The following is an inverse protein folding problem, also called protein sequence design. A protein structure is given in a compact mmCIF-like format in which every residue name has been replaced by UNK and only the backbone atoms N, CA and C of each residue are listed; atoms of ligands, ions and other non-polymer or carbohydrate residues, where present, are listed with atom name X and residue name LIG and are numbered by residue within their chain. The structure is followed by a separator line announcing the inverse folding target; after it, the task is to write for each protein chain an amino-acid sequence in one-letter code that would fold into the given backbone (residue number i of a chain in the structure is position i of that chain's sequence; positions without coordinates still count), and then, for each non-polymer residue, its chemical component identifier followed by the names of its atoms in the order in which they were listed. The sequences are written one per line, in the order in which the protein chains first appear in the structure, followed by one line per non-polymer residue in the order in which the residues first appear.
data_IF_950249610282
#
_entry.id   IF_950249610282
#
_cell.length_a   1.000
_cell.length_b   1.000
_cell.length_c   1.000
_cell.angle_alpha   90.00
_cell.angle_beta   90.00
_cell.angle_gamma   90.00
#
_symmetry.space_group_name_H-M   'P 1'
#
loop_
_entity.id
_entity.type
_entity.pdbx_description
1 polymer ?
#
# COMPACT_ATOMS: atom_id res chain seq x y z
N UNK A 1 14.58 10.15 -43.62
CA UNK A 1 13.48 11.28 -42.37
C UNK A 1 14.49 10.79 -40.79
N UNK A 2 14.93 11.44 -40.35
CA UNK A 2 15.86 11.55 -39.27
C UNK A 2 14.69 11.30 -38.11
N UNK A 3 14.57 10.59 -37.19
CA UNK A 3 13.97 10.53 -35.93
C UNK A 3 14.57 12.09 -34.78
N UNK A 4 13.74 13.71 -34.96
CA UNK A 4 14.27 14.24 -33.74
C UNK A 4 13.48 13.90 -32.63
N UNK A 5 13.83 12.92 -31.83
CA UNK A 5 14.06 12.78 -30.73
C UNK A 5 14.81 13.62 -29.77
N UNK A 6 14.06 15.25 -29.53
CA UNK A 6 14.64 16.06 -28.93
C UNK A 6 14.20 16.13 -27.11
N UNK A 7 14.26 15.00 -26.85
CA UNK A 7 13.78 14.76 -25.07
C UNK A 7 14.82 16.21 -24.60
N UNK A 8 14.19 17.27 -24.06
CA UNK A 8 14.48 18.65 -23.46
C UNK A 8 15.43 18.59 -22.18
N UNK A 9 16.57 18.74 -21.89
CA UNK A 9 16.98 18.72 -20.39
C UNK A 9 15.81 18.44 -18.91
N UNK A 10 14.82 19.61 -19.19
CA UNK A 10 13.90 19.90 -18.27
C UNK A 10 13.00 18.39 -18.08
N UNK A 11 12.37 17.92 -19.36
CA UNK A 11 11.80 16.99 -19.12
C UNK A 11 12.33 15.73 -18.29
N UNK A 12 13.54 14.81 -18.89
CA UNK A 12 14.27 14.46 -17.98
C UNK A 12 14.26 14.62 -16.57
N UNK A 13 14.29 16.01 -15.70
CA UNK A 13 14.34 16.56 -14.86
C UNK A 13 13.29 16.53 -14.14
N UNK A 14 12.31 16.72 -14.84
CA UNK A 14 10.72 16.49 -14.24
C UNK A 14 10.11 15.02 -13.89
N UNK A 15 10.59 14.43 -15.07
CA UNK A 15 10.19 13.18 -14.71
C UNK A 15 10.89 11.89 -13.68
N UNK A 16 12.34 12.12 -14.05
CA UNK A 16 13.21 12.05 -12.57
C UNK A 16 13.11 12.29 -11.16
N UNK A 17 12.67 13.40 -10.80
CA UNK A 17 11.94 14.12 -9.33
C UNK A 17 10.37 13.75 -9.04
N UNK A 18 9.97 13.59 -10.16
CA UNK A 18 8.73 12.48 -9.81
C UNK A 18 8.78 10.97 -9.51
N UNK A 19 9.45 10.18 -9.99
CA UNK A 19 10.22 8.83 -9.70
C UNK A 19 10.59 8.90 -8.52
N UNK A 20 11.88 9.95 -7.96
CA UNK A 20 12.48 9.69 -6.18
C UNK A 20 11.23 10.09 -5.41
N UNK A 21 10.19 11.01 -5.89
CA UNK A 21 9.31 11.16 -4.98
C UNK A 21 7.78 10.60 -4.64
N UNK A 22 7.79 9.45 -5.78
CA UNK A 22 6.69 8.61 -5.48
C UNK A 22 7.37 7.51 -4.97
N UNK A 23 9.08 7.16 -5.30
CA UNK A 23 9.62 5.93 -4.10
C UNK A 23 10.04 6.54 -2.86
N UNK A 24 9.94 7.94 -2.84
CA UNK A 24 10.17 7.81 -1.23
C UNK A 24 8.54 7.74 -0.55
N UNK A 25 7.45 8.47 -0.64
CA UNK A 25 6.11 7.99 -0.46
C UNK A 25 6.01 6.46 -0.24
N UNK A 26 6.39 5.40 -1.24
CA UNK A 26 6.23 4.38 -1.20
C UNK A 26 6.73 3.76 0.08
N UNK A 27 7.89 4.02 0.22
CA UNK A 27 8.64 3.53 1.16
C UNK A 27 8.14 4.13 2.46
N UNK A 28 8.29 5.71 2.75
CA UNK A 28 6.96 6.24 3.70
C UNK A 28 5.91 4.88 4.02
N UNK A 29 5.18 4.57 2.94
CA UNK A 29 3.72 4.43 3.00
C UNK A 29 4.26 2.62 3.93
N UNK A 30 5.58 2.12 3.39
CA UNK A 30 5.71 0.66 4.13
C UNK A 30 5.91 1.02 5.21
N UNK A 31 6.91 1.80 5.58
CA UNK A 31 7.33 2.05 6.72
C UNK A 31 6.46 2.28 7.65
N UNK A 32 5.24 3.19 7.54
CA UNK A 32 4.12 3.25 8.64
C UNK A 32 3.13 2.37 8.42
N UNK A 33 3.32 1.09 7.61
CA UNK A 33 2.47 0.48 7.71
C UNK A 33 3.41 -0.96 8.98
N UNK A 34 4.54 -0.90 8.42
CA UNK A 34 5.01 -2.40 9.73
C UNK A 34 5.31 -1.62 11.01
N UNK A 35 5.99 -0.37 10.93
CA UNK A 35 5.77 0.44 12.45
C UNK A 35 4.63 0.47 13.17
N UNK A 36 3.56 0.63 12.40
CA UNK A 36 2.24 0.96 12.66
C UNK A 36 1.75 -0.16 13.81
N UNK A 37 2.10 -1.55 12.38
CA UNK A 37 1.55 -2.64 12.83
C UNK A 37 2.12 -3.27 14.20
N UNK A 38 3.89 -3.07 14.11
CA UNK A 38 4.42 -3.30 15.02
C UNK A 38 4.47 -2.59 16.87
N UNK A 39 4.17 -1.34 16.57
CA UNK A 39 4.46 -0.81 17.85
C UNK A 39 2.54 -0.47 18.49
N UNK A 40 1.94 -0.66 17.26
CA UNK A 40 0.45 -0.60 18.37
C UNK A 40 0.00 -1.51 19.77
N UNK A 41 0.74 -2.88 19.98
CA UNK A 41 1.09 -4.03 21.05
C UNK A 41 1.45 -2.62 22.18
N UNK A 42 2.32 -1.73 21.66
CA UNK A 42 2.56 -0.71 23.13
C UNK A 42 3.11 1.08 22.98
N UNK A 43 1.80 1.20 22.30
CA UNK A 43 1.21 2.46 21.91
C UNK A 43 -0.32 2.56 21.27
N UNK A 44 -1.21 2.84 21.95
CA UNK A 44 -2.48 2.74 21.50
C UNK A 44 -2.20 3.69 20.50
N UNK A 45 -1.36 5.03 20.57
CA UNK A 45 -1.93 5.43 18.91
C UNK A 45 -1.32 5.40 18.11
N UNK A 46 -0.45 4.38 17.59
CA UNK A 46 0.38 3.78 16.41
C UNK A 46 -0.54 3.13 15.23
N UNK A 47 -1.55 2.82 15.67
CA UNK A 47 -2.28 2.16 14.76
C UNK A 47 -2.75 3.75 13.16
N UNK A 48 -2.64 4.97 14.21
CA UNK A 48 -2.84 6.04 13.18
C UNK A 48 -1.97 6.06 12.18
N UNK A 49 -0.50 5.25 11.94
CA UNK A 49 0.16 5.02 10.79
C UNK A 49 0.02 4.33 9.79
N UNK A 50 -0.84 3.33 10.20
CA UNK A 50 -1.55 2.37 9.58
C UNK A 50 -2.52 3.49 8.36
N UNK A 51 -3.53 4.15 8.91
CA UNK A 51 -4.25 4.89 8.38
C UNK A 51 -4.03 5.99 7.71
N UNK A 52 -2.60 6.93 7.66
CA UNK A 52 -1.58 7.47 7.03
C UNK A 52 -1.19 6.51 6.19
N UNK A 53 -0.17 5.23 6.26
CA UNK A 53 -0.24 4.48 5.09
C UNK A 53 -1.27 4.27 4.55
N UNK A 54 -2.55 3.73 4.50
CA UNK A 54 -3.91 3.72 3.55
C UNK A 54 -4.10 5.20 2.75
N UNK A 55 -3.81 6.49 3.37
CA UNK A 55 -4.12 7.56 2.53
C UNK A 55 -3.05 7.92 1.57
N UNK A 56 -1.76 7.47 1.89
CA UNK A 56 -0.77 7.81 1.12
C UNK A 56 -1.20 6.11 -0.54
N UNK A 57 -1.70 5.13 -0.11
CA UNK A 57 -1.94 4.21 -0.81
C UNK A 57 -2.56 4.93 -2.09
N UNK A 58 -3.62 5.43 -2.11
CA UNK A 58 -4.61 6.69 -2.74
C UNK A 58 -3.96 7.12 -3.66
N UNK A 59 -2.65 7.47 -3.54
CA UNK A 59 -2.28 8.53 -4.51
C UNK A 59 -1.06 7.44 -5.22
N UNK A 60 0.19 6.74 -4.25
CA UNK A 60 1.16 6.07 -4.25
C UNK A 60 0.97 4.90 -5.43
N UNK A 61 -0.10 4.07 -5.06
CA UNK A 61 -0.40 3.10 -6.28
C UNK A 61 -0.65 3.31 -7.63
N UNK A 62 -1.34 4.41 -7.57
CA UNK A 62 -1.94 4.40 -9.17
C UNK A 62 -0.25 5.58 -9.93
N UNK A 63 0.31 5.67 -9.00
CA UNK A 63 1.73 6.13 -9.40
C UNK A 63 2.58 5.11 -9.72
N UNK A 64 2.66 4.27 -8.88
CA UNK A 64 3.28 2.74 -9.68
C UNK A 64 2.77 1.75 -10.50
N UNK A 65 1.55 2.02 -10.85
CA UNK A 65 0.75 1.65 -11.65
C UNK A 65 1.48 2.42 -13.61
N UNK A 66 1.44 4.10 -13.01
CA UNK A 66 1.99 4.57 -14.49
C UNK A 66 3.39 4.29 -15.00
N UNK A 67 4.44 3.59 -13.71
CA UNK A 67 5.67 2.81 -14.29
C UNK A 67 5.37 1.87 -15.08
N UNK A 68 4.92 0.97 -14.77
CA UNK A 68 4.36 -0.60 -15.30
C UNK A 68 3.76 -0.39 -16.43
N UNK A 69 2.95 0.80 -16.57
CA UNK A 69 1.91 0.80 -17.92
C UNK A 69 2.59 1.29 -19.27
N UNK A 70 2.28 0.12 -20.16
CA UNK A 70 1.11 -0.42 -20.03
C UNK A 70 1.56 -1.79 -20.38
N UNK A 71 2.78 -2.64 -19.63
CA UNK A 71 3.02 -3.92 -19.39
C UNK A 71 2.40 -4.40 -18.55
N UNK A 72 1.84 -3.83 -17.74
CA UNK A 72 1.06 -4.56 -16.34
C UNK A 72 -0.04 -5.15 -16.78
N UNK A 73 -0.58 -4.70 -17.79
CA UNK A 73 -2.15 -5.03 -18.58
C UNK A 73 -3.53 -4.46 -17.81
N UNK A 74 -4.63 -5.32 -17.88
CA UNK A 74 -5.92 -4.96 -17.68
C UNK A 74 -5.71 -5.21 -15.87
N UNK A 75 -4.78 -6.40 -15.59
CA UNK A 75 -4.60 -6.76 -14.30
C UNK A 75 -3.99 -5.19 -13.37
N UNK A 76 -2.53 -5.27 -13.43
CA UNK A 76 -2.00 -3.81 -13.39
C UNK A 76 -3.00 -2.36 -13.31
N UNK A 77 -3.65 -2.01 -14.17
CA UNK A 77 -4.88 -1.51 -14.23
C UNK A 77 -6.10 -1.53 -12.82
N UNK A 78 -7.00 -2.39 -13.00
CA UNK A 78 -7.62 -2.94 -12.45
C UNK A 78 -7.23 -3.20 -11.10
N UNK A 79 -6.32 -3.47 -10.48
CA UNK A 79 -5.45 -3.55 -9.07
C UNK A 79 -5.31 -2.37 -8.85
N UNK A 80 -4.44 -1.48 -9.66
CA UNK A 80 -4.26 -0.11 -8.66
C UNK A 80 -5.94 0.83 -8.65
N UNK A 81 -6.49 0.67 -9.53
CA UNK A 81 -8.09 1.28 -9.14
C UNK A 81 -8.52 0.94 -8.08
N UNK A 82 -9.14 -0.25 -7.84
CA UNK A 82 -8.92 -0.98 -6.87
C UNK A 82 -8.38 -1.09 -5.39
N UNK A 83 -7.00 -0.89 -5.47
CA UNK A 83 -6.48 -0.90 -3.91
C UNK A 83 -6.45 1.08 -3.58
N UNK A 84 -6.20 1.55 -4.79
CA UNK A 84 -6.43 3.39 -4.37
C UNK A 84 -8.28 3.52 -3.51
N UNK A 85 -9.24 2.63 -4.45
CA UNK A 85 -10.56 3.34 -4.04
C UNK A 85 -11.05 2.78 -2.69
N UNK A 86 -10.31 1.17 -2.59
CA UNK A 86 -11.01 0.85 -1.53
C UNK A 86 -9.78 1.20 0.09
N UNK A 87 -8.13 1.87 -0.43
CA UNK A 87 -8.03 2.18 1.16
C UNK A 87 -8.62 3.68 1.29
N UNK A 88 -8.72 4.35 0.27
CA UNK A 88 -9.32 5.35 0.22
C UNK A 88 -10.84 5.80 1.06
N UNK A 89 -11.70 4.33 0.72
CA UNK A 89 -12.94 3.83 1.84
C UNK A 89 -12.28 3.63 3.15
N UNK A 90 -11.33 3.01 3.34
CA UNK A 90 -10.72 2.79 4.83
C UNK A 90 -10.38 3.72 5.58
N UNK A 91 -9.99 4.76 5.13
CA UNK A 91 -9.18 5.81 5.36
C UNK A 91 -10.85 7.01 5.89
N UNK A 92 -11.72 7.21 5.06
CA UNK A 92 -12.49 8.32 4.66
C UNK A 92 -13.99 7.37 6.44
N UNK A 93 -14.20 5.80 6.02
CA UNK A 93 -14.46 5.13 7.40
C UNK A 93 -13.50 5.68 8.34
N UNK A 94 -12.32 5.52 8.65
CA UNK A 94 -11.74 5.85 9.64
C UNK A 94 -11.68 7.19 10.26
N UNK A 95 -11.43 8.29 9.96
CA UNK A 95 -11.83 9.60 9.51
C UNK A 95 -13.48 9.30 10.20
N UNK A 96 -14.50 9.17 9.67
CA UNK A 96 -15.62 9.30 10.42
C UNK A 96 -15.77 9.00 11.47
N UNK A 97 -15.23 7.34 11.85
CA UNK A 97 -15.50 6.71 13.41
C UNK A 97 -14.53 7.40 14.42
N UNK A 98 -13.30 8.23 14.09
CA UNK A 98 -12.59 9.10 14.99
C UNK A 98 -13.14 10.54 14.95
N UNK A 99 -14.18 11.19 14.50
CA UNK A 99 -14.90 12.12 14.86
C UNK A 99 -15.86 11.73 15.30
N UNK A 100 -16.75 10.25 15.05
CA UNK A 100 -17.90 9.63 15.96
C UNK A 100 -17.21 9.64 17.55
N UNK A 101 -16.20 9.28 17.38
CA UNK A 101 -15.13 9.14 18.98
C UNK A 101 -15.51 10.38 19.60
N UNK A 102 -14.74 11.33 18.92
CA UNK A 102 -14.42 12.79 19.83
C UNK A 102 -15.70 13.60 19.85
N UNK A 103 -16.46 13.23 19.24
CA UNK A 103 -18.16 13.98 19.47
C UNK A 103 -19.19 13.19 20.58
N UNK A 104 -18.39 11.57 20.77
CA UNK A 104 -19.08 11.38 21.80
C UNK A 104 -20.25 10.66 21.68
N UNK A 105 -20.32 9.67 20.35
CA UNK A 105 -21.54 9.49 19.76
C UNK A 105 -20.68 8.13 18.94
N UNK A 106 -20.47 6.77 20.09
CA UNK A 106 -19.62 5.68 19.77
C UNK A 106 -20.90 4.70 18.74
N UNK A 107 -21.97 5.40 18.92
CA UNK A 107 -22.51 4.18 17.65
C UNK A 107 -22.07 4.22 16.36
N UNK A 108 -21.62 2.94 15.98
CA UNK A 108 -21.23 2.19 14.88
C UNK A 108 -22.40 2.21 13.88
N UNK A 109 -22.63 3.09 12.79
CA UNK A 109 -23.35 3.07 11.80
C UNK A 109 -23.73 1.34 10.94
N UNK A 110 -25.22 1.26 10.94
CA UNK A 110 -25.19 -0.10 10.58
C UNK A 110 -24.93 -0.23 8.67
N UNK A 111 -24.48 1.26 8.24
CA UNK A 111 -23.91 0.86 6.98
C UNK A 111 -22.20 1.06 6.76
N UNK A 112 -21.55 1.26 8.23
CA UNK A 112 -20.24 1.30 8.27
C UNK A 112 -19.37 0.17 8.37
N UNK A 113 -20.50 -1.05 8.80
CA UNK A 113 -19.80 -2.47 8.47
C UNK A 113 -19.62 -2.73 7.31
N UNK A 114 -20.98 -2.59 6.48
CA UNK A 114 -20.84 -3.05 5.09
C UNK A 114 -20.21 -2.04 4.05
N UNK A 115 -19.72 -0.59 4.43
CA UNK A 115 -18.79 -0.05 3.24
C UNK A 115 -17.49 -0.52 4.15
N UNK A 116 -17.14 -0.97 5.45
CA UNK A 116 -15.70 -1.39 5.01
C UNK A 116 -15.77 -2.87 4.82
N UNK A 117 -16.33 -3.63 4.84
CA UNK A 117 -16.32 -4.65 4.28
C UNK A 117 -16.25 -4.53 2.61
N UNK A 118 -17.03 -3.47 2.26
CA UNK A 118 -16.75 -3.39 0.36
C UNK A 118 -15.16 -2.75 0.33
N UNK A 119 -14.77 -2.03 1.33
CA UNK A 119 -13.60 -1.27 0.87
C UNK A 119 -12.36 -2.18 1.14
N UNK A 120 -12.77 -3.14 2.20
CA UNK A 120 -11.39 -3.87 2.61
C UNK A 120 -11.62 -5.05 1.33
N UNK A 121 -12.94 -5.83 1.17
CA UNK A 121 -12.29 -6.44 -0.22
C UNK A 121 -12.07 -5.73 -1.54
N UNK A 122 -11.95 -4.63 -1.85
CA UNK A 122 -11.87 -3.53 -3.06
C UNK A 122 -10.19 -4.10 -3.13
N UNK A 123 -9.81 -3.83 -1.94
CA UNK A 123 -8.71 -3.06 -1.25
C UNK A 123 -7.57 -4.97 -1.49
N UNK A 124 -8.50 -5.73 -0.88
CA UNK A 124 -7.75 -7.06 -0.78
C UNK A 124 -7.42 -7.39 -2.59
N UNK A 125 -8.71 -7.39 -2.82
CA UNK A 125 -8.57 -7.87 -4.56
C UNK A 125 -7.66 -7.36 -5.50
N UNK A 126 -7.47 -5.61 -4.70
CA UNK A 126 -7.08 -4.82 -5.58
C UNK A 126 -5.38 -5.14 -5.49
N UNK A 127 -5.21 -5.87 -4.32
CA UNK A 127 -3.55 -5.79 -4.10
C UNK A 127 -3.26 -7.22 -4.41
N UNK A 128 -4.00 -8.32 -5.14
CA UNK A 128 -3.81 -8.98 -5.93
C UNK A 128 -3.63 -9.01 -7.26
N UNK A 129 -4.46 -8.19 -7.68
CA UNK A 129 -4.38 -7.94 -9.00
C UNK A 129 -3.13 -7.31 -9.48
N UNK A 130 -3.00 -6.29 -8.91
CA UNK A 130 -1.57 -5.07 -8.84
C UNK A 130 -0.34 -6.15 -8.85
N UNK A 131 -0.42 -6.99 -7.88
CA UNK A 131 1.18 -7.66 -7.35
C UNK A 131 0.76 -9.33 -8.81
N UNK A 132 -0.10 -9.46 -9.77
CA UNK A 132 0.28 -10.03 -10.98
C UNK A 132 0.61 -8.72 -11.88
N UNK A 133 -0.06 -8.14 -12.12
CA UNK A 133 0.57 -6.66 -13.10
C UNK A 133 1.80 -6.37 -13.02
N UNK A 134 2.58 -6.44 -11.50
CA UNK A 134 3.99 -5.52 -11.37
C UNK A 134 4.49 -7.27 -11.81
N UNK A 135 4.25 -8.61 -11.85
CA UNK A 135 4.82 -9.54 -12.27
C UNK A 135 4.91 -10.15 -13.59
N UNK A 136 3.66 -9.36 -14.30
CA UNK A 136 3.73 -9.43 -15.92
C UNK A 136 4.45 -8.21 -16.14
N UNK A 137 4.62 -7.26 -15.83
CA UNK A 137 5.48 -5.78 -16.42
C UNK A 137 6.55 -5.92 -15.79
N UNK A 138 7.25 -6.28 -15.32
CA UNK A 138 8.38 -7.06 -14.54
C UNK A 138 9.41 -5.66 -14.21
N UNK A 139 8.38 -4.36 -13.74
CA UNK A 139 9.71 -3.22 -14.14
C UNK A 139 9.89 -3.04 -12.45
N UNK A 140 9.46 -3.65 -11.37
CA UNK A 140 10.23 -3.82 -9.97
C UNK A 140 10.48 -5.21 -9.65
N UNK A 141 11.28 -5.79 -8.60
CA UNK A 141 12.19 -6.82 -8.31
C UNK A 141 10.75 -7.48 -7.91
N UNK A 142 11.27 -8.65 -8.64
CA UNK A 142 9.79 -10.35 -8.30
C UNK A 142 9.37 -10.17 -7.06
N UNK A 143 10.66 -10.49 -5.92
CA UNK A 143 10.24 -10.60 -4.48
C UNK A 143 9.04 -9.04 -3.65
N UNK A 144 9.17 -8.19 -4.47
CA UNK A 144 8.65 -7.09 -3.85
C UNK A 144 6.95 -6.90 -3.86
N UNK A 145 6.18 -7.20 -5.19
CA UNK A 145 5.28 -7.89 -5.14
C UNK A 145 4.55 -8.69 -4.49
N UNK A 146 5.13 -10.11 -4.45
CA UNK A 146 5.09 -11.00 -3.89
C UNK A 146 4.81 -11.15 -2.31
N UNK A 147 6.17 -9.76 -1.77
CA UNK A 147 6.21 -9.95 -0.36
C UNK A 147 4.73 -9.06 0.08
N UNK A 148 4.28 -8.15 -1.02
CA UNK A 148 3.41 -7.43 -0.86
C UNK A 148 1.79 -8.47 -0.48
N UNK A 149 2.08 -9.63 -1.48
CA UNK A 149 0.42 -10.07 -1.56
C UNK A 149 0.90 -11.33 -0.56
N UNK A 150 1.99 -11.94 -0.20
CA UNK A 150 2.23 -13.16 0.93
C UNK A 150 1.74 -12.14 2.28
N UNK A 151 2.67 -11.00 2.66
CA UNK A 151 1.87 -10.04 3.78
C UNK A 151 0.51 -10.12 4.19
N UNK A 152 -0.32 -9.40 2.91
CA UNK A 152 -1.54 -9.70 3.24
C UNK A 152 -2.39 -10.70 3.36
N UNK A 153 -1.49 -11.81 2.42
CA UNK A 153 -2.82 -12.99 2.53
C UNK A 153 -2.22 -13.68 4.22
N UNK A 154 -0.80 -13.45 5.11
CA UNK A 154 -0.25 -13.88 6.17
C UNK A 154 -1.28 -13.04 7.27
N UNK A 155 -1.70 -11.85 7.03
CA UNK A 155 -2.20 -11.11 7.95
C UNK A 155 -3.34 -11.78 8.09
N UNK A 156 -4.35 -11.79 6.84
CA UNK A 156 -5.82 -12.29 6.79
C UNK A 156 -5.72 -13.87 7.29
N UNK A 157 -4.87 -14.78 7.10
CA UNK A 157 -5.20 -16.19 7.18
C UNK A 157 -4.57 -16.23 8.58
N UNK A 158 -3.59 -16.22 8.65
CA UNK A 158 -3.12 -16.00 9.94
C UNK A 158 -4.60 -15.45 11.34
N UNK A 159 -4.98 -14.61 11.32
CA UNK A 159 -5.67 -14.17 11.99
C UNK A 159 -7.26 -14.82 12.20
N UNK A 160 -7.54 -14.84 10.88
CA UNK A 160 -8.98 -15.97 10.44
C UNK A 160 -8.40 -17.26 11.45
N UNK A 161 -7.51 -17.93 11.25
CA UNK A 161 -6.91 -19.33 11.83
C UNK A 161 -6.70 -18.68 13.12
N UNK A 162 -5.72 -18.06 13.74
CA UNK A 162 -5.94 -17.82 15.40
C UNK A 162 -7.71 -17.64 16.31
N UNK A 163 -8.59 -16.56 15.15
CA UNK A 163 -10.01 -16.44 15.60
C UNK A 163 -10.71 -17.73 15.87
N UNK A 164 -10.85 -18.33 14.54
CA UNK A 164 -10.97 -19.86 14.40
C UNK A 164 -10.79 -20.90 15.88
N UNK A 165 -9.27 -20.59 16.09
CA UNK A 165 -8.98 -21.89 16.76
C UNK A 165 -8.83 -21.26 18.34
N UNK A 166 -9.09 -20.66 18.40
CA UNK A 166 -8.97 -19.76 19.98
C UNK A 166 -10.18 -18.64 20.01
N UNK A 167 -11.21 -18.73 19.66
CA UNK A 167 -12.36 -17.96 20.20
C UNK A 167 -12.44 -17.51 21.03
N UNK A 168 -12.27 -18.61 22.12
CA UNK A 168 -12.73 -18.15 24.07
C UNK A 168 -11.45 -17.66 24.79
N UNK A 169 -9.90 -17.55 24.39
CA UNK A 169 -9.20 -16.95 24.59
C UNK A 169 -8.53 -15.43 24.53
N UNK A 170 -9.12 -14.97 25.30
CA UNK A 170 -8.86 -13.17 25.36
C UNK A 170 -7.33 -12.55 25.11
N UNK A 171 -5.93 -13.58 25.30
CA UNK A 171 -4.97 -13.63 25.13
C UNK A 171 -4.38 -14.03 23.51
N UNK A 172 -5.79 -13.99 22.50
CA UNK A 172 -4.99 -14.51 21.31
C UNK A 172 -4.97 -13.15 20.50
N UNK A 173 -3.57 -12.76 20.37
CA UNK A 173 -2.80 -11.60 19.68
C UNK A 173 -3.04 -12.02 18.40
N UNK A 174 -3.31 -10.87 17.83
CA UNK A 174 -3.31 -10.45 16.29
C UNK A 174 -2.25 -10.89 15.44
N UNK A 175 -1.77 -12.29 15.30
CA UNK A 175 -0.21 -12.61 15.07
C UNK A 175 0.04 -12.32 13.13
N UNK A 176 -1.30 -12.50 12.82
CA UNK A 176 -0.98 -12.23 11.36
C UNK A 176 -1.22 -10.75 11.43
N UNK A 177 -1.89 -9.74 11.59
CA UNK A 177 -1.55 -8.16 12.07
C UNK A 177 0.07 -8.40 12.48
N UNK A 178 0.52 -8.72 13.46
CA UNK A 178 2.06 -8.27 13.69
C UNK A 178 2.80 -9.05 12.76
N UNK A 179 2.47 -9.71 11.95
CA UNK A 179 3.76 -10.34 10.67
C UNK A 179 3.33 -10.06 9.88
N UNK A 180 1.61 -10.21 8.72
CA UNK A 180 1.24 -10.03 8.15
C UNK A 180 1.76 -8.52 7.37
N UNK A 181 1.27 -7.54 8.07
CA UNK A 181 1.18 -5.34 7.93
C UNK A 181 2.74 -5.27 7.53
N UNK A 182 3.40 -6.06 8.29
CA UNK A 182 5.09 -5.25 8.20
C UNK A 182 5.59 -6.29 7.19
N UNK A 183 5.57 -6.92 6.69
CA UNK A 183 5.58 -8.13 5.30
C UNK A 183 5.07 -7.11 4.49
N UNK A 184 3.76 -6.70 3.85
CA UNK A 184 3.20 -5.94 3.48
C UNK A 184 4.01 -4.40 3.04
N UNK A 185 4.23 -3.70 4.18
CA UNK A 185 4.77 -2.72 4.24
C UNK A 185 6.57 -2.80 3.76
N UNK A 186 7.25 -3.95 3.93
CA UNK A 186 8.35 -4.04 3.33
C UNK A 186 8.28 -4.40 2.18
N UNK A 187 7.06 -5.05 1.10
CA UNK A 187 6.99 -5.26 -0.04
C UNK A 187 7.28 -4.01 -0.72
N UNK A 188 5.93 -3.17 -0.33
CA UNK A 188 5.93 -1.82 -0.51
C UNK A 188 7.04 -0.84 -0.71
N UNK A 189 7.86 -0.96 0.61
CA UNK A 189 8.82 0.03 0.49
C UNK A 189 10.14 -0.49 -0.43
N UNK A 190 10.21 -1.72 -0.91
CA UNK A 190 10.70 -2.75 -1.52
C UNK A 190 10.82 -1.98 -3.09
N UNK A 191 9.65 -2.13 -3.59
CA UNK A 191 9.24 -0.96 -4.70
C UNK A 191 9.28 -0.21 -4.99
N UNK A 192 9.04 1.05 -3.51
CA UNK A 192 9.46 2.23 -3.60
C UNK A 192 10.84 2.94 -3.87
N UNK A 193 11.94 1.74 -2.91
CA UNK A 193 13.70 1.93 -3.24
C UNK A 193 13.71 1.43 -4.44
N UNK A 194 13.22 0.74 -5.00
CA UNK A 194 13.81 0.06 -6.36
C UNK A 194 13.37 1.27 -7.69
N UNK A 195 12.35 2.13 -7.76
CA UNK A 195 12.43 3.03 -8.29
C UNK A 195 13.23 4.33 -8.34
N UNK A 196 13.37 4.31 -7.04
CA UNK A 196 14.29 5.49 -6.65
C UNK A 196 15.99 5.24 -7.08
N UNK A 197 16.33 4.42 -6.61
CA UNK A 197 17.34 3.72 -7.23
C UNK A 197 17.96 3.47 -8.91
N UNK A 198 16.56 3.46 -9.40
CA UNK A 198 16.65 3.20 -10.82
C UNK A 198 17.01 4.34 -11.40
N UNK A 199 16.63 5.74 -10.41
CA UNK A 199 16.77 6.92 -11.17
C UNK A 199 18.26 7.46 -11.29
N UNK A 200 19.02 7.48 -12.23
CA UNK A 200 20.50 8.41 -12.45
C UNK A 200 20.88 9.30 -11.82
N UNK A 201 22.00 9.12 -11.24
CA UNK A 201 22.28 10.07 -9.94
C UNK A 201 23.25 11.21 -11.47
N UNK A 202 23.17 12.53 -10.54
CA UNK A 202 23.83 13.28 -11.99
C UNK A 202 25.72 13.12 -11.90
N UNK A 203 26.14 12.38 -13.36
CA UNK A 203 27.47 12.73 -12.68
C UNK A 203 28.06 13.92 -12.13
N UNK A 204 28.48 14.28 -11.60
CA UNK A 204 29.43 15.65 -11.07
C UNK A 204 30.45 15.35 -11.79
N UNK A 205 30.26 16.07 -12.82
CA UNK A 205 32.21 16.75 -13.89
C UNK A 205 32.48 17.46 -12.78
N UNK A 206 33.63 17.08 -11.61
CA UNK A 206 34.70 18.02 -11.63
C UNK A 206 35.66 18.34 -12.29
#
# INVERSE_FOLDING_TARGET
MEPTSSTTPAETTVVRTRAETVGALAMVAGALFALGALVSSAVDWAWFAILIGFGLLVYVIPQLHRVQAPADGWAGRAGSVLVAAGAGLVVALGVVFLVLEAVGDPGEPAWAEVLWMIGFLAFLVGIVLFAVGSAIGKRFPPGAPLLMLFGLVAAVAIDMATGAFFEDDSSTTEWGFFIGVPLFGLGLAWMGYALRSASPRPQVSN
#
